data_IF_757718778397
#
_entry.id   IF_757718778397
#
_cell.length_a   1.000
_cell.length_b   1.000
_cell.length_c   1.000
_cell.angle_alpha   90.00
_cell.angle_beta   90.00
_cell.angle_gamma   90.00
#
_symmetry.space_group_name_H-M   'P 1'
#
loop_
_entity.id
_entity.type
_entity.pdbx_description
1 polymer ?
#
# COMPACT_ATOMS: atom_id res chain seq x y z
N UNK A 1 -8.51 8.97 -21.28
CA UNK A 1 -7.65 9.70 -20.60
C UNK A 1 -6.54 9.13 -19.49
N UNK A 2 -5.77 8.56 -20.23
CA UNK A 2 -4.16 7.80 -19.40
C UNK A 2 -3.34 8.06 -20.48
N UNK A 3 -3.05 9.33 -20.10
CA UNK A 3 -1.85 9.72 -20.85
C UNK A 3 -0.95 10.87 -19.82
N UNK A 4 -0.61 10.44 -18.46
CA UNK A 4 0.38 11.61 -18.17
C UNK A 4 1.83 11.01 -17.84
N UNK A 5 2.24 10.97 -19.20
CA UNK A 5 3.72 9.82 -19.37
C UNK A 5 4.62 10.13 -18.17
N UNK A 6 4.96 9.41 -17.44
CA UNK A 6 6.29 8.99 -17.02
C UNK A 6 7.29 8.88 -17.47
N UNK A 7 8.42 9.52 -17.82
CA UNK A 7 8.95 9.40 -18.78
C UNK A 7 10.48 8.65 -18.65
N UNK A 8 10.13 7.15 -18.08
CA UNK A 8 11.56 6.35 -18.01
C UNK A 8 10.20 4.94 -18.04
N UNK A 9 10.54 3.67 -18.99
CA UNK A 9 9.89 3.31 -19.70
C UNK A 9 9.76 1.72 -18.59
N UNK A 10 9.49 2.06 -17.00
CA UNK A 10 9.08 1.03 -16.15
C UNK A 10 8.13 1.24 -15.83
N UNK A 11 6.94 0.18 -16.06
CA UNK A 11 5.37 -0.28 -15.51
C UNK A 11 5.53 0.24 -13.84
N UNK A 12 4.60 1.10 -13.03
CA UNK A 12 4.94 1.25 -11.61
C UNK A 12 4.69 -0.03 -10.67
N UNK A 13 3.47 -0.80 -11.55
CA UNK A 13 3.39 -2.06 -11.27
C UNK A 13 4.30 -3.29 -11.00
N UNK A 14 5.60 -2.90 -11.87
CA UNK A 14 6.39 -3.95 -12.08
C UNK A 14 7.70 -3.63 -11.04
N UNK A 15 7.79 -1.99 -10.42
CA UNK A 15 8.28 -2.03 -9.83
C UNK A 15 8.79 -2.98 -8.18
N UNK A 16 9.73 -3.06 -7.77
CA UNK A 16 10.07 -4.08 -6.73
C UNK A 16 9.52 -3.24 -5.47
N UNK A 17 9.61 -4.03 -4.48
CA UNK A 17 9.38 -2.99 -3.28
C UNK A 17 10.11 -2.10 -2.69
N UNK A 18 11.05 -2.18 -2.63
CA UNK A 18 12.04 -0.88 -2.71
C UNK A 18 11.89 0.40 -2.88
N UNK A 19 11.64 -0.04 -4.49
CA UNK A 19 11.76 1.36 -5.35
C UNK A 19 10.42 1.62 -5.04
N UNK A 20 9.29 0.81 -5.29
CA UNK A 20 7.78 1.55 -4.67
C UNK A 20 7.55 2.19 -3.27
N UNK A 21 8.18 1.50 -2.51
CA UNK A 21 8.32 2.37 -1.10
C UNK A 21 9.02 3.49 -1.37
N UNK A 22 9.84 3.75 -2.19
CA UNK A 22 10.43 4.87 -2.40
C UNK A 22 9.70 5.73 -2.85
N UNK A 23 9.30 5.22 -4.01
CA UNK A 23 8.20 6.37 -4.96
C UNK A 23 6.68 6.73 -3.83
N UNK A 24 6.35 5.97 -3.02
CA UNK A 24 5.21 6.24 -1.99
C UNK A 24 5.43 6.97 -0.85
N UNK A 25 7.25 7.56 -0.90
CA UNK A 25 7.25 8.71 -0.06
C UNK A 25 6.72 10.04 -0.47
N UNK A 26 6.59 10.30 -1.89
CA UNK A 26 6.28 11.46 -2.61
C UNK A 26 4.63 11.35 -3.22
N UNK A 27 4.44 10.01 -3.87
CA UNK A 27 3.38 9.60 -4.62
C UNK A 27 2.34 8.79 -3.85
N UNK A 28 1.22 9.45 -3.90
CA UNK A 28 0.18 8.67 -3.44
C UNK A 28 -0.58 7.54 -4.24
N UNK A 29 -0.42 7.97 -5.10
CA UNK A 29 -0.75 6.92 -6.56
C UNK A 29 -0.06 4.87 -6.08
N UNK A 30 1.39 5.39 -6.07
CA UNK A 30 2.43 4.82 -5.74
C UNK A 30 2.02 3.85 -4.35
N UNK A 31 1.47 4.59 -3.50
CA UNK A 31 1.10 4.05 -2.06
C UNK A 31 0.15 3.37 -2.34
N UNK A 32 -0.81 3.78 -3.18
CA UNK A 32 -2.32 2.65 -3.67
C UNK A 32 -1.65 1.83 -4.43
N UNK A 33 -0.70 1.59 -4.81
CA UNK A 33 -0.16 -0.14 -5.44
C UNK A 33 0.32 -0.95 -4.23
N UNK A 34 1.02 -0.28 -2.70
CA UNK A 34 1.27 -0.95 -1.81
C UNK A 34 0.03 -1.23 -1.30
N UNK A 35 -0.98 -0.51 -1.02
CA UNK A 35 -2.80 -1.41 -0.35
C UNK A 35 -2.94 -2.12 -1.41
N UNK A 36 -2.92 -2.35 -2.52
CA UNK A 36 -3.46 -3.37 -3.31
C UNK A 36 -2.72 -4.45 -3.31
N UNK A 37 -0.96 -4.63 -3.15
CA UNK A 37 -0.33 -5.75 -2.77
C UNK A 37 -0.05 -6.46 -1.78
N UNK A 38 -1.00 -5.73 -0.08
CA UNK A 38 -0.83 -5.71 0.58
C UNK A 38 -2.13 -6.19 2.19
N UNK A 39 -3.32 -5.82 0.98
CA UNK A 39 -4.48 -5.20 2.00
C UNK A 39 -5.28 -6.98 2.02
N UNK A 40 -5.28 -7.91 1.02
CA UNK A 40 -6.13 -9.22 1.49
C UNK A 40 -5.25 -9.71 2.31
N UNK A 41 -3.05 -9.92 2.45
CA UNK A 41 -2.60 -10.32 3.17
C UNK A 41 -3.26 -10.19 4.66
N UNK A 42 -2.98 -8.82 4.81
CA UNK A 42 -3.20 -8.07 6.31
C UNK A 42 -4.91 -8.42 7.24
N UNK A 43 -5.44 -8.00 5.38
CA UNK A 43 -7.31 -8.41 6.25
C UNK A 43 -6.58 -9.58 6.82
N UNK A 44 -6.58 -10.86 5.83
CA UNK A 44 -6.80 -12.50 5.96
C UNK A 44 -5.69 -12.66 7.50
N UNK A 45 -5.10 -12.26 7.78
CA UNK A 45 -4.39 -11.92 9.22
C UNK A 45 -4.72 -11.70 9.98
N UNK A 46 -5.43 -10.67 10.06
CA UNK A 46 -6.32 -9.83 11.29
C UNK A 46 -7.40 -10.62 11.40
N UNK A 47 -7.87 -11.03 10.24
CA UNK A 47 -9.34 -11.90 10.57
C UNK A 47 -9.33 -13.18 11.09
N UNK A 48 -8.20 -13.79 10.59
CA UNK A 48 -7.68 -15.06 11.58
C UNK A 48 -7.69 -14.85 12.79
N UNK A 49 -7.27 -13.65 12.89
CA UNK A 49 -6.58 -13.36 14.63
C UNK A 49 -8.29 -12.93 15.54
N UNK A 50 -8.76 -12.52 15.13
CA UNK A 50 -10.26 -11.69 15.50
C UNK A 50 -11.73 -12.59 15.01
N UNK A 51 -11.37 -13.79 14.55
CA UNK A 51 -12.69 -14.23 14.19
C UNK A 51 -14.01 -13.21 13.83
N UNK A 52 -13.33 -11.76 13.24
CA UNK A 52 -14.97 -10.72 13.64
C UNK A 52 -14.38 -9.81 12.44
N UNK A 53 -15.05 -9.40 11.07
CA UNK A 53 -14.94 -9.15 9.86
C UNK A 53 -14.93 -7.74 10.21
N UNK A 54 -16.10 -7.03 11.14
CA UNK A 54 -15.81 -5.55 11.71
C UNK A 54 -14.85 -5.28 12.22
N UNK A 55 -14.31 -5.90 13.12
CA UNK A 55 -12.39 -5.86 13.55
C UNK A 55 -11.32 -6.12 13.03
N UNK A 56 -11.47 -6.95 11.87
CA UNK A 56 -10.64 -6.96 10.93
C UNK A 56 -10.64 -5.83 9.87
N UNK A 57 -11.88 -5.54 9.26
CA UNK A 57 -11.94 -4.39 8.43
C UNK A 57 -11.28 -2.92 9.16
N UNK A 58 -11.12 -2.51 10.29
CA UNK A 58 -11.18 -1.88 11.13
C UNK A 58 -9.70 -1.55 10.95
N UNK A 59 -9.14 -2.23 12.19
CA UNK A 59 -7.59 -2.76 12.44
C UNK A 59 -6.49 -3.02 11.09
N UNK A 60 -7.33 -3.71 9.63
CA UNK A 60 -6.35 -3.25 8.18
C UNK A 60 -6.71 -1.41 7.99
N UNK A 61 -7.48 -1.24 8.17
CA UNK A 61 -7.43 0.17 7.62
C UNK A 61 -6.37 1.27 8.64
N UNK A 62 -6.87 0.83 9.69
CA UNK A 62 -5.71 1.02 10.75
C UNK A 62 -4.35 1.09 10.64
N UNK A 63 -4.22 -0.29 10.12
CA UNK A 63 -2.68 -0.24 9.33
C UNK A 63 -2.29 0.86 8.54
N UNK A 64 -3.11 0.70 7.45
CA UNK A 64 -2.21 1.33 5.86
C UNK A 64 -2.50 3.00 6.72
N UNK A 65 -3.43 3.68 7.47
CA UNK A 65 -3.51 4.67 7.89
C UNK A 65 -2.24 5.42 8.66
N UNK A 66 -1.32 3.80 9.58
CA UNK A 66 -0.63 4.65 9.95
C UNK A 66 0.70 4.46 9.05
N UNK A 67 0.69 3.45 7.86
CA UNK A 67 1.58 3.40 6.93
C UNK A 67 1.68 4.50 5.99
N UNK A 68 0.85 4.91 5.93
CA UNK A 68 0.67 6.26 5.06
C UNK A 68 1.10 7.41 5.65
N UNK A 69 1.05 7.58 6.86
CA UNK A 69 1.26 8.99 7.91
C UNK A 69 2.95 9.04 8.03
N UNK A 70 3.73 7.75 7.93
CA UNK A 70 4.88 7.17 8.48
C UNK A 70 5.64 6.55 7.16
N UNK A 71 5.06 7.04 5.66
CA UNK A 71 6.02 6.36 5.24
C UNK A 71 6.85 7.07 4.10
N UNK A 72 6.86 8.61 4.58
CA UNK A 72 7.91 9.51 3.91
C UNK A 72 9.42 9.21 5.23
N UNK A 73 9.25 8.67 6.41
CA UNK A 73 10.44 8.47 7.42
C UNK A 73 10.36 6.58 7.60
N UNK A 74 10.32 6.00 6.02
CA UNK A 74 10.71 4.29 6.30
C UNK A 74 11.55 4.43 5.48
N UNK A 75 12.86 3.50 5.97
CA UNK A 75 14.04 2.87 6.11
C UNK A 75 13.94 1.87 5.07
#
# INVERSE_FOLDING_TARGET
>A
MKDFALDTGTDIEELDEKQLIQQAKEDKEAFGLLYTRYVDKIYSYVYYRTGNNQDAEDLTARVFFRAIQHIENYE
#
